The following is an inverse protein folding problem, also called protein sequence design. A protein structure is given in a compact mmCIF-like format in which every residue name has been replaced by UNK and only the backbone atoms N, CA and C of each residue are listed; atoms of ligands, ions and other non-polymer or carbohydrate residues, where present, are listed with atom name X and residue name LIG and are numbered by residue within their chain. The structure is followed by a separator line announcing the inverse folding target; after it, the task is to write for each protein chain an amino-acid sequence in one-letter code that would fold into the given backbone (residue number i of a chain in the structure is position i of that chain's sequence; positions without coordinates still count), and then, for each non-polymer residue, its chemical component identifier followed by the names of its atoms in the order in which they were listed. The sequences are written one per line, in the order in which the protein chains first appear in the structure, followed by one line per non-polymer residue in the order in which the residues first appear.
data_IF_177290877844
#
_entry.id   IF_177290877844
#
_cell.length_a   1.000
_cell.length_b   1.000
_cell.length_c   1.000
_cell.angle_alpha   90.00
_cell.angle_beta   90.00
_cell.angle_gamma   90.00
#
_symmetry.space_group_name_H-M   'P 1'
#
loop_
_entity.id
_entity.type
_entity.pdbx_description
1 polymer ?
#
# COMPACT_ATOMS: atom_id res chain seq x y z
N UNK A 1 4.57 -18.04 -3.39
CA UNK A 1 5.13 -16.57 -4.62
C UNK A 1 6.11 -15.75 -4.22
N UNK A 2 6.49 -15.48 -5.66
CA UNK A 2 8.44 -14.64 -4.88
C UNK A 2 7.30 -13.38 -4.31
N UNK A 3 8.24 -13.05 -3.24
CA UNK A 3 8.41 -11.77 -2.13
C UNK A 3 8.46 -10.61 -3.37
N UNK A 4 7.14 -10.09 -3.87
CA UNK A 4 7.19 -8.85 -4.27
C UNK A 4 8.07 -7.06 -3.62
N UNK A 5 8.68 -6.42 -3.98
CA UNK A 5 9.38 -5.68 -3.20
C UNK A 5 9.36 -4.29 -4.00
N UNK A 6 8.65 -3.22 -3.26
CA UNK A 6 8.38 -1.95 -3.68
C UNK A 6 8.86 -0.75 -2.92
N UNK A 7 8.93 0.14 -3.68
CA UNK A 7 9.09 1.76 -3.20
C UNK A 7 7.81 2.67 -3.21
N UNK A 8 7.54 3.05 -1.85
CA UNK A 8 6.42 4.06 -2.06
C UNK A 8 7.20 5.15 -2.48
N UNK A 9 6.01 5.70 -3.94
CA UNK A 9 5.94 6.73 -4.89
C UNK A 9 5.90 7.50 -4.07
N UNK A 10 4.52 7.82 -3.84
CA UNK A 10 3.52 8.69 -2.90
C UNK A 10 2.18 8.05 -2.09
N UNK A 11 2.17 8.96 -0.91
CA UNK A 11 1.17 9.09 -0.18
C UNK A 11 0.13 10.01 -0.32
N UNK A 12 -1.69 9.78 -0.31
CA UNK A 12 -2.19 10.66 -0.73
C UNK A 12 -3.31 10.22 0.75
N UNK A 13 -3.14 11.11 1.57
CA UNK A 13 -4.14 11.65 2.59
C UNK A 13 -5.00 12.80 2.74
N UNK A 14 -6.27 12.84 3.57
CA UNK A 14 -7.05 14.13 3.80
C UNK A 14 -7.13 14.83 2.37
N UNK A 15 -7.44 14.31 0.93
CA UNK A 15 -7.12 15.30 -0.31
C UNK A 15 -5.42 15.96 -0.69
N UNK A 16 -4.94 15.61 -0.30
CA UNK A 16 -3.43 15.68 -0.47
C UNK A 16 -2.36 15.20 -0.33
N UNK A 17 -1.59 15.15 -1.58
CA UNK A 17 -0.65 14.15 -1.68
C UNK A 17 0.98 14.63 -0.26
N UNK A 18 1.04 13.50 0.45
CA UNK A 18 1.47 13.69 1.84
C UNK A 18 3.23 13.56 1.51
N UNK A 19 4.43 13.51 2.03
CA UNK A 19 5.76 13.11 2.52
C UNK A 19 5.73 11.75 3.41
N UNK A 20 4.79 11.93 4.37
CA UNK A 20 5.02 11.23 5.45
C UNK A 20 3.05 10.57 6.03
N UNK A 21 2.86 9.59 6.65
CA UNK A 21 1.50 9.31 7.13
C UNK A 21 1.52 9.06 8.56
N UNK A 22 1.22 9.64 9.56
CA UNK A 22 1.39 8.44 11.11
C UNK A 22 0.57 7.26 11.54
N UNK A 23 0.82 6.62 12.54
CA UNK A 23 -0.16 5.54 12.62
C UNK A 23 -1.16 5.87 12.71
N UNK A 24 -2.61 5.21 12.64
CA UNK A 24 -3.80 4.81 12.47
C UNK A 24 -4.16 5.80 11.43
N UNK A 25 -3.98 6.99 10.78
CA UNK A 25 -3.93 7.51 9.73
C UNK A 25 -4.46 6.51 8.51
N UNK A 26 -5.69 6.58 7.66
CA UNK A 26 -5.75 5.86 6.23
C UNK A 26 -5.20 6.93 5.48
N UNK A 27 -4.67 6.04 4.28
CA UNK A 27 -3.81 6.56 2.94
C UNK A 27 -4.22 6.07 1.88
N UNK A 28 -4.05 6.61 1.23
CA UNK A 28 -3.55 5.94 -0.53
C UNK A 28 -1.94 5.80 -0.67
N UNK A 29 -2.11 4.73 -0.49
CA UNK A 29 -0.04 4.20 -1.07
C UNK A 29 0.06 4.05 -2.35
N UNK A 30 0.91 4.49 -3.43
CA UNK A 30 1.12 4.22 -5.09
C UNK A 30 2.32 4.11 -4.52
N UNK A 31 3.08 2.54 -5.51
CA UNK A 31 4.20 2.04 -5.63
C UNK A 31 4.65 1.89 -7.11
N UNK A 32 6.20 1.76 -7.14
CA UNK A 32 6.83 1.57 -8.22
C UNK A 32 6.46 0.15 -9.05
N UNK A 33 6.10 -0.65 -8.47
CA UNK A 33 5.16 -2.17 -8.57
C UNK A 33 4.61 -2.89 -7.73
N UNK A 34 3.78 -3.73 -8.12
CA UNK A 34 2.85 -4.29 -7.12
C UNK A 34 2.31 -5.58 -7.89
N UNK A 35 2.71 -6.87 -7.00
CA UNK A 35 1.62 -7.77 -7.03
C UNK A 35 0.32 -7.71 -6.68
N UNK A 36 -0.28 -6.92 -6.32
CA UNK A 36 -2.17 -6.40 -5.89
C UNK A 36 -2.94 -6.34 -7.29
N UNK A 37 -3.63 -7.11 -7.55
CA UNK A 37 -4.54 -6.79 -8.39
C UNK A 37 -5.75 -5.58 -8.04
N UNK A 38 -5.48 -4.51 -9.10
CA UNK A 38 -6.94 -3.67 -8.77
C UNK A 38 -8.19 -3.77 -8.80
N UNK A 39 -9.26 -3.65 -8.48
CA UNK A 39 -10.39 -4.17 -8.67
C UNK A 39 -10.60 -3.60 -10.30
N UNK A 40 -11.03 -3.99 -11.10
CA UNK A 40 -11.50 -4.01 -12.25
C UNK A 40 -12.79 -5.28 -12.92
N UNK A 41 -14.21 -4.84 -13.18
CA UNK A 41 -15.30 -5.13 -13.07
C UNK A 41 -15.81 -5.91 -12.65
N UNK A 42 -15.93 -5.50 -11.14
CA UNK A 42 -16.49 -6.05 -10.28
C UNK A 42 -16.17 -7.55 -9.75
N UNK A 43 -15.18 -7.81 -9.51
CA UNK A 43 -14.15 -8.79 -9.02
C UNK A 43 -13.63 -8.67 -7.84
N UNK A 44 -13.54 -8.87 -7.26
CA UNK A 44 -13.32 -8.71 -5.49
C UNK A 44 -11.73 -8.42 -5.42
N UNK A 45 -11.20 -7.59 -4.86
CA UNK A 45 -9.24 -7.29 -4.70
C UNK A 45 -8.73 -8.41 -3.96
N UNK A 46 -7.37 -8.16 -4.43
CA UNK A 46 -6.95 -9.08 -3.15
C UNK A 46 -6.53 -8.68 -2.17
N UNK A 47 -6.61 -9.76 -1.12
CA UNK A 47 -6.08 -8.80 0.11
C UNK A 47 -5.10 -9.36 0.82
N UNK A 48 -4.74 -8.65 1.73
CA UNK A 48 -3.00 -9.01 2.49
C UNK A 48 -2.65 -7.25 2.91
N UNK A 49 -1.31 -7.55 2.67
CA UNK A 49 -0.55 -6.14 3.77
C UNK A 49 0.93 -5.94 3.40
N UNK A 50 1.55 -5.18 3.60
CA UNK A 50 2.94 -4.36 3.68
C UNK A 50 3.29 -4.97 4.83
N UNK A 51 4.32 -5.03 4.87
CA UNK A 51 5.52 -5.13 5.84
C UNK A 51 7.03 -3.84 5.56
N UNK A 52 7.32 -3.14 6.10
CA UNK A 52 7.82 -2.60 6.19
C UNK A 52 9.65 -3.02 6.10
N UNK A 53 10.57 -2.24 4.97
CA UNK A 53 11.83 -2.53 5.42
C UNK A 53 12.41 -2.33 6.72
N UNK A 54 13.13 -3.30 7.88
CA UNK A 54 13.45 -2.95 8.89
C UNK A 54 12.04 -2.91 10.52
N UNK A 55 10.86 -3.14 9.65
CA UNK A 55 9.73 -3.29 10.66
C UNK A 55 8.56 -4.76 10.18
N UNK A 56 9.44 -5.97 10.18
CA UNK A 56 8.74 -6.98 9.77
C UNK A 56 8.10 -7.74 10.46
N UNK A 57 8.09 -7.48 11.38
CA UNK A 57 6.73 -7.82 12.59
C UNK A 57 5.25 -6.76 12.71
N UNK A 58 5.58 -5.86 11.76
CA UNK A 58 4.47 -4.61 11.78
C UNK A 58 3.81 -4.79 10.41
N UNK A 59 2.52 -4.83 10.24
CA UNK A 59 1.83 -5.71 9.38
C UNK A 59 0.97 -4.09 8.87
N UNK A 60 0.82 -3.78 7.41
CA UNK A 60 0.12 -2.26 7.14
C UNK A 60 -1.19 -3.02 6.37
N UNK A 61 -1.90 -3.04 7.06
CA UNK A 61 -2.99 -4.01 6.15
C UNK A 61 -3.63 -3.61 5.03
N UNK A 62 -3.81 -4.39 3.71
CA UNK A 62 -4.53 -2.96 2.81
C UNK A 62 -6.00 -3.52 2.24
N UNK A 63 -7.01 -2.33 2.68
CA UNK A 63 -8.70 -2.60 2.76
C UNK A 63 -9.05 -2.77 1.01
N UNK A 64 -8.69 -2.16 0.12
CA UNK A 64 -8.58 -2.01 -1.47
C UNK A 64 -7.21 -1.47 -2.41
N UNK A 65 -7.50 -1.77 -3.44
CA UNK A 65 -6.89 -1.76 -4.30
C UNK A 65 -7.51 -1.25 -5.56
N UNK A 66 -7.40 -0.04 -5.85
CA UNK A 66 -8.09 0.93 -7.35
C UNK A 66 -7.26 1.40 -7.96
N UNK A 67 -7.49 1.64 -9.19
CA UNK A 67 -7.37 1.86 -10.46
C UNK A 67 -7.70 3.52 -10.42
N UNK A 68 -6.88 4.50 -10.41
CA UNK A 68 -7.06 6.15 -10.70
C UNK A 68 -6.07 6.58 -11.22
N UNK A 69 -6.36 7.00 -12.45
CA UNK A 69 -5.54 7.83 -13.11
C UNK A 69 -4.38 7.27 -13.54
N UNK A 70 -4.39 5.86 -14.17
CA UNK A 70 -3.19 5.10 -14.79
C UNK A 70 -2.40 4.51 -13.26
N UNK A 71 -2.74 4.81 -11.98
CA UNK A 71 -1.95 4.69 -10.57
C UNK A 71 -2.78 3.11 -10.40
N UNK A 72 -2.47 2.11 -9.60
CA UNK A 72 -2.25 1.55 -8.67
C UNK A 72 -2.57 2.41 -7.29
N UNK A 73 -3.96 2.48 -6.40
CA UNK A 73 -3.95 3.06 -5.17
C UNK A 73 -3.65 1.68 -4.08
N UNK A 74 -3.40 1.32 -3.13
CA UNK A 74 -3.55 0.83 -2.21
C UNK A 74 -3.88 1.53 -1.06
N UNK A 75 -5.36 1.39 -0.77
CA UNK A 75 -5.47 1.99 0.75
C UNK A 75 -5.68 1.31 1.96
N UNK A 76 -4.27 2.07 2.51
CA UNK A 76 -3.77 1.39 3.87
C UNK A 76 -4.07 1.95 4.56
N UNK A 77 -4.25 1.34 6.05
CA UNK A 77 -4.32 2.33 7.43
C UNK A 77 -2.88 1.95 7.92
N UNK A 78 -2.09 3.20 8.05
CA UNK A 78 -1.11 3.12 8.69
C UNK A 78 -0.91 2.32 10.15
N UNK A 79 -0.27 1.27 10.26
CA UNK A 79 -0.07 0.79 11.56
C UNK A 79 1.18 1.49 12.09
N UNK A 80 2.24 1.92 11.59
CA UNK A 80 3.55 2.93 11.78
C UNK A 80 3.75 3.95 10.89
N UNK A 81 4.52 4.90 11.42
CA UNK A 81 5.15 5.88 10.39
C UNK A 81 5.47 5.29 9.10
N UNK A 82 5.00 5.99 7.68
CA UNK A 82 5.31 5.29 6.69
C UNK A 82 5.62 6.79 5.71
N UNK A 83 6.65 6.51 4.91
CA UNK A 83 7.33 8.02 3.97
C UNK A 83 6.93 7.68 2.92
N UNK A 84 6.82 8.50 1.86
CA UNK A 84 8.08 8.36 0.37
C UNK A 84 9.37 8.42 0.34
N UNK A 85 9.57 7.13 -0.32
CA UNK A 85 11.05 6.10 -0.56
C UNK A 85 11.18 5.07 0.21
N UNK A 86 10.18 4.56 1.48
CA UNK A 86 9.95 3.81 2.35
C UNK A 86 10.42 2.41 1.27
N UNK A 87 10.88 1.46 1.68
CA UNK A 87 10.69 -0.14 0.83
C UNK A 87 9.93 -1.13 1.68
N UNK A 88 8.97 -1.53 1.11
CA UNK A 88 8.00 -2.37 1.57
C UNK A 88 7.89 -3.54 1.22
N UNK A 89 8.07 -4.59 1.26
CA UNK A 89 7.19 -5.73 0.46
C UNK A 89 6.02 -6.42 1.19
N UNK A 90 5.45 -6.83 0.20
CA UNK A 90 4.13 -6.82 -0.69
C UNK A 90 3.51 -8.28 -0.16
N UNK A 91 2.60 -8.98 0.79
CA UNK A 91 2.21 -10.11 1.15
C UNK A 91 0.58 -9.98 0.27
N UNK A 92 0.25 -10.88 -0.07
CA UNK A 92 -1.14 -11.65 -0.31
C UNK A 92 -1.88 -12.58 0.44
N UNK A 93 -2.76 -12.51 1.01
CA UNK A 93 -3.50 -13.18 1.57
C UNK A 93 -4.68 -14.31 0.97
N UNK A 94 -4.19 -15.35 0.68
CA UNK A 94 -5.22 -16.78 -0.37
C UNK A 94 -6.29 -17.17 0.39
#
# INVERSE_FOLDING_TARGET
FQPCRASVLALYCDGSLVSEVSEGQRCGVILDQTSFYAEQGGQAHDQGYFTKDGLQDVLFPVKSVRLAGGYVVHQVTAAETLRTGDQVQLHLDE
#
